data_IF_377669157313
#
_entry.id   IF_377669157313
#
_cell.length_a   1.000
_cell.length_b   1.000
_cell.length_c   1.000
_cell.angle_alpha   90.00
_cell.angle_beta   90.00
_cell.angle_gamma   90.00
#
_symmetry.space_group_name_H-M   'P 1'
#
loop_
_entity.id
_entity.type
_entity.pdbx_description
1 polymer ?
#
# COMPACT_ATOMS: atom_id res chain seq x y z
N UNK A 1 10.88 1.39 6.34
CA UNK A 1 11.80 2.27 6.93
C UNK A 1 12.53 3.05 6.90
N UNK A 2 13.44 3.91 7.29
CA UNK A 2 13.45 4.86 7.64
C UNK A 2 14.93 5.43 6.54
N UNK A 3 15.48 6.63 5.98
CA UNK A 3 16.49 6.60 5.91
C UNK A 3 17.75 6.68 6.58
N UNK A 4 17.78 6.69 7.90
CA UNK A 4 18.35 6.71 8.83
C UNK A 4 19.07 5.03 9.31
N UNK A 5 17.86 4.26 9.02
CA UNK A 5 18.11 2.92 9.02
C UNK A 5 18.93 2.53 7.80
N UNK A 6 18.75 2.64 6.87
CA UNK A 6 19.23 2.09 5.32
C UNK A 6 20.72 2.68 5.50
N UNK A 7 20.82 3.70 5.67
CA UNK A 7 22.02 4.71 6.17
C UNK A 7 23.28 3.48 6.92
N UNK A 8 22.51 3.21 8.56
CA UNK A 8 23.33 2.19 9.04
C UNK A 8 23.76 1.08 8.58
N UNK A 9 22.89 0.51 7.68
CA UNK A 9 22.76 -1.38 7.34
C UNK A 9 23.97 -1.15 6.13
N UNK A 10 23.69 0.27 4.94
CA UNK A 10 24.52 0.06 3.91
C UNK A 10 25.58 0.72 3.60
N UNK A 11 26.21 1.69 5.03
CA UNK A 11 26.78 2.65 5.22
C UNK A 11 27.01 3.56 4.83
N UNK A 12 25.46 4.49 3.96
CA UNK A 12 25.67 5.26 3.03
C UNK A 12 25.07 6.09 3.81
N UNK A 13 25.73 7.58 3.33
CA UNK A 13 25.31 8.91 4.37
C UNK A 13 23.54 9.22 3.78
N UNK A 14 22.91 9.58 4.65
CA UNK A 14 21.33 9.45 4.04
C UNK A 14 20.94 10.81 3.16
N UNK A 15 21.73 11.85 2.98
CA UNK A 15 21.43 12.85 1.54
C UNK A 15 21.83 12.18 -0.01
N UNK A 16 22.65 10.92 0.17
CA UNK A 16 22.88 10.18 -0.67
C UNK A 16 21.71 8.85 -1.17
N UNK A 17 21.27 8.64 0.11
CA UNK A 17 20.48 7.69 -0.04
C UNK A 17 18.88 8.83 -0.79
N UNK A 18 18.55 9.61 -0.11
CA UNK A 18 17.60 10.51 -0.52
C UNK A 18 17.83 10.80 -2.01
N UNK A 19 18.75 10.64 -2.01
CA UNK A 19 19.20 10.84 -4.00
C UNK A 19 18.92 9.29 -4.52
N UNK A 20 19.45 8.52 -3.98
CA UNK A 20 19.39 7.21 -4.79
C UNK A 20 18.28 6.53 -4.96
N UNK A 21 17.03 6.53 -3.80
CA UNK A 21 15.95 6.30 -3.59
C UNK A 21 14.60 6.65 -4.75
N UNK A 22 15.08 7.79 -4.95
CA UNK A 22 13.94 8.27 -6.16
C UNK A 22 14.54 7.71 -7.48
N UNK A 23 15.97 7.86 -7.46
CA UNK A 23 16.16 7.52 -9.17
C UNK A 23 16.53 5.51 -9.11
N UNK A 24 16.30 5.07 -8.25
CA UNK A 24 16.89 3.79 -8.67
C UNK A 24 14.95 3.58 -8.97
N UNK A 25 13.93 4.30 -7.94
CA UNK A 25 12.49 3.93 -8.07
C UNK A 25 11.87 4.34 -9.75
N UNK A 26 12.60 5.39 -10.39
CA UNK A 26 11.93 5.96 -11.46
C UNK A 26 12.69 5.03 -12.60
N UNK A 27 14.05 4.74 -12.43
CA UNK A 27 14.27 3.47 -13.06
C UNK A 27 13.60 2.17 -13.36
N UNK A 28 13.74 1.77 -12.45
CA UNK A 28 12.52 0.65 -12.11
C UNK A 28 11.35 0.65 -12.59
N UNK A 29 10.44 1.34 -12.50
CA UNK A 29 9.35 2.10 -13.06
C UNK A 29 9.47 2.60 -14.84
N UNK A 30 10.67 3.25 -15.38
CA UNK A 30 10.58 3.20 -16.55
C UNK A 30 11.20 1.66 -17.61
N UNK A 31 11.47 0.86 -16.86
CA UNK A 31 11.71 -0.39 -17.13
C UNK A 31 10.57 -1.21 -17.17
N UNK A 32 9.96 -1.40 -16.50
CA UNK A 32 8.61 -2.31 -15.78
C UNK A 32 7.09 -1.86 -16.32
N UNK A 33 7.23 -0.43 -15.93
CA UNK A 33 5.92 0.01 -16.57
C UNK A 33 5.06 0.08 -17.49
N UNK A 34 5.79 -0.46 -18.69
CA UNK A 34 5.01 -0.51 -19.77
C UNK A 34 4.51 -1.93 -20.15
N UNK A 35 4.96 -2.81 -19.42
CA UNK A 35 4.67 -4.34 -19.19
C UNK A 35 4.21 -4.93 -18.32
N UNK A 36 4.39 -4.48 -17.50
CA UNK A 36 3.65 -4.63 -15.81
C UNK A 36 2.29 -4.00 -15.64
N UNK A 37 2.52 -2.88 -15.73
CA UNK A 37 1.20 -1.41 -15.41
C UNK A 37 0.75 -0.61 -16.92
N UNK A 38 -0.94 -1.35 -16.58
CA UNK A 38 -1.06 -0.37 -17.50
C UNK A 38 -1.59 1.02 -16.75
N UNK A 39 -1.35 1.75 -17.19
CA UNK A 39 -1.62 3.36 -16.48
C UNK A 39 -2.64 4.39 -17.26
N UNK A 40 -3.55 4.55 -16.90
CA UNK A 40 -4.89 5.00 -18.12
C UNK A 40 -4.42 5.96 -18.30
N UNK A 41 -4.12 6.22 -19.99
CA UNK A 41 -3.91 7.21 -21.40
C UNK A 41 -4.85 8.22 -21.59
N UNK A 42 -6.36 8.12 -20.69
CA UNK A 42 -7.40 8.84 -21.16
C UNK A 42 -7.92 9.39 -19.41
N UNK A 43 -8.26 10.52 -19.58
CA UNK A 43 -9.03 11.19 -18.19
C UNK A 43 -9.83 10.57 -17.85
N UNK A 44 -11.11 9.90 -18.86
CA UNK A 44 -12.29 8.71 -18.73
C UNK A 44 -12.06 7.79 -17.62
N UNK A 45 -10.68 7.06 -18.22
CA UNK A 45 -10.04 5.98 -17.16
C UNK A 45 -9.90 6.29 -15.64
N UNK A 46 -8.98 7.87 -15.41
CA UNK A 46 -8.84 8.33 -14.45
C UNK A 46 -9.85 8.16 -13.63
N UNK A 47 -11.06 9.04 -14.33
CA UNK A 47 -12.32 8.81 -13.75
C UNK A 47 -13.20 7.90 -13.34
N UNK A 48 -12.94 7.09 -14.10
CA UNK A 48 -13.02 5.14 -13.67
C UNK A 48 -12.76 4.98 -12.50
N UNK A 49 -11.09 5.33 -12.72
CA UNK A 49 -10.36 4.13 -11.13
C UNK A 49 -11.05 5.49 -10.31
N UNK A 50 -10.96 6.52 -9.97
CA UNK A 50 -11.17 7.53 -9.04
C UNK A 50 -12.40 6.86 -8.63
N UNK A 51 -13.69 6.64 -9.22
CA UNK A 51 -15.09 6.54 -8.77
C UNK A 51 -14.58 4.85 -8.19
N UNK A 52 -14.10 3.86 -8.86
CA UNK A 52 -14.19 2.60 -7.92
C UNK A 52 -13.22 2.80 -6.81
N UNK A 53 -11.92 3.68 -6.79
CA UNK A 53 -11.87 3.57 -5.53
C UNK A 53 -12.52 4.21 -4.63
N UNK A 54 -13.56 5.53 -4.87
CA UNK A 54 -14.45 5.97 -3.77
C UNK A 54 -15.37 5.00 -4.07
N UNK A 55 -15.70 4.13 -4.17
CA UNK A 55 -17.54 2.96 -4.06
C UNK A 55 -16.59 1.67 -3.45
N UNK A 56 -15.33 1.54 -3.48
CA UNK A 56 -15.14 0.62 -2.87
C UNK A 56 -14.45 0.70 -1.84
N UNK A 57 -13.43 1.64 -1.55
CA UNK A 57 -12.64 2.41 -0.24
C UNK A 57 -12.89 3.64 0.32
N UNK A 58 -14.39 4.44 -0.49
CA UNK A 58 -14.86 5.41 0.31
C UNK A 58 -13.58 6.73 0.22
N UNK A 59 -12.68 6.73 -0.67
CA UNK A 59 -11.49 7.67 -0.50
C UNK A 59 -11.64 8.57 -1.48
N UNK A 60 -12.69 9.32 -1.41
CA UNK A 60 -12.84 10.76 -2.32
C UNK A 60 -11.20 11.60 -2.96
N UNK A 61 -11.41 11.79 -3.96
CA UNK A 61 -10.21 12.61 -4.56
C UNK A 61 -8.70 11.80 -4.40
N UNK A 62 -8.40 10.49 -4.79
CA UNK A 62 -7.44 9.45 -4.72
C UNK A 62 -6.63 10.02 -5.84
N UNK A 63 -6.49 11.04 -6.35
CA UNK A 63 -5.79 11.35 -7.53
C UNK A 63 -5.26 12.49 -7.06
N UNK A 64 -5.21 13.39 -6.18
CA UNK A 64 -5.13 14.28 -5.86
C UNK A 64 -4.14 14.12 -4.11
N UNK A 65 -4.14 12.77 -3.97
CA UNK A 65 -3.65 13.22 -2.46
C UNK A 65 -1.91 12.30 -3.28
N UNK A 66 -1.28 11.93 -4.04
CA UNK A 66 0.05 11.82 -4.24
C UNK A 66 0.63 12.93 -4.43
N UNK A 67 2.18 13.02 -3.41
CA UNK A 67 3.14 13.83 -3.73
C UNK A 67 3.90 13.15 -4.73
N UNK A 68 4.53 14.03 -5.53
CA UNK A 68 5.48 13.37 -6.97
C UNK A 68 6.21 12.68 -6.40
N UNK A 69 7.27 12.45 -5.59
CA UNK A 69 8.10 11.60 -4.98
C UNK A 69 7.31 10.45 -4.38
N UNK A 70 6.13 10.24 -3.33
CA UNK A 70 5.19 9.31 -3.61
C UNK A 70 4.63 7.99 -4.37
N UNK A 71 4.69 9.55 -5.17
CA UNK A 71 4.17 8.79 -6.71
C UNK A 71 5.04 7.87 -7.59
N UNK A 72 6.32 8.16 -7.43
CA UNK A 72 7.51 7.13 -8.28
C UNK A 72 7.81 6.07 -7.26
N UNK A 73 7.65 6.17 -5.98
CA UNK A 73 7.84 5.17 -5.19
C UNK A 73 7.10 4.12 -5.47
N UNK A 74 5.69 4.65 -5.06
CA UNK A 74 4.22 3.54 -5.53
C UNK A 74 4.31 3.31 -6.85
N UNK A 75 4.93 3.84 -7.85
CA UNK A 75 4.76 3.22 -8.96
C UNK A 75 5.60 2.06 -9.56
N UNK A 76 7.29 2.49 -8.82
CA UNK A 76 7.89 1.42 -8.63
C UNK A 76 7.47 0.04 -7.93
N UNK A 77 6.99 0.03 -7.15
CA UNK A 77 6.72 -1.01 -5.71
C UNK A 77 5.60 -1.77 -6.44
N UNK A 78 4.40 -1.17 -7.63
CA UNK A 78 3.29 -1.86 -7.74
C UNK A 78 4.47 -2.62 -9.37
N UNK A 79 4.85 -1.73 -10.07
CA UNK A 79 5.19 -2.73 -11.30
C UNK A 79 6.32 -3.52 -10.62
N UNK A 80 6.98 -3.44 -10.03
CA UNK A 80 8.20 -4.50 -9.32
C UNK A 80 7.34 -5.84 -8.65
N UNK A 81 6.16 -5.79 -8.21
CA UNK A 81 5.10 -6.97 -7.47
C UNK A 81 4.27 -7.31 -8.29
N UNK A 82 3.92 -6.68 -9.67
CA UNK A 82 3.19 -6.95 -10.51
C UNK A 82 4.51 -8.12 -11.29
N UNK A 83 5.27 -7.83 -11.48
CA UNK A 83 6.79 -8.39 -12.06
C UNK A 83 6.80 -9.73 -11.51
N UNK A 84 6.72 -9.59 -10.12
CA UNK A 84 7.67 -10.53 -9.31
C UNK A 84 6.45 -11.56 -9.53
N UNK A 85 4.63 -10.98 -9.43
CA UNK A 85 3.63 -11.79 -9.39
C UNK A 85 3.54 -12.54 -10.80
N UNK A 86 3.99 -12.27 -12.03
CA UNK A 86 4.11 -12.82 -13.36
C UNK A 86 5.16 -13.79 -13.59
N UNK A 87 6.03 -13.71 -13.12
CA UNK A 87 7.42 -14.32 -13.60
C UNK A 87 7.47 -15.75 -12.22
N UNK A 88 7.00 -15.42 -11.04
CA UNK A 88 7.52 -15.81 -9.62
C UNK A 88 6.70 -16.05 -8.74
N UNK A 89 5.23 -16.08 -9.07
CA UNK A 89 4.00 -16.56 -8.48
C UNK A 89 4.09 -17.32 -7.00
N UNK A 90 4.33 -18.63 -7.46
CA UNK A 90 4.82 -19.40 -5.95
C UNK A 90 5.81 -19.61 -5.37
N UNK A 91 6.69 -18.55 -5.65
CA UNK A 91 8.18 -18.13 -4.76
C UNK A 91 7.42 -16.53 -4.13
N UNK A 92 6.74 -16.08 -4.57
CA UNK A 92 6.83 -14.50 -4.34
C UNK A 92 5.30 -14.26 -3.65
N UNK A 93 4.58 -15.18 -3.71
CA UNK A 93 3.30 -14.99 -3.28
C UNK A 93 2.38 -16.55 -3.31
N UNK A 94 3.20 -17.61 -2.59
CA UNK A 94 2.49 -18.88 -2.34
C UNK A 94 1.24 -19.15 -1.81
N UNK A 95 0.70 -19.85 -2.32
CA UNK A 95 -0.73 -20.43 -2.22
C UNK A 95 -1.25 -19.56 -0.39
N UNK A 96 -0.27 -20.45 0.50
CA UNK A 96 -1.14 -20.45 2.12
C UNK A 96 -0.80 -18.65 2.40
N UNK A 97 0.48 -18.21 1.98
CA UNK A 97 0.93 -16.74 2.23
C UNK A 97 -0.18 -15.41 2.38
N UNK A 98 -1.36 -15.42 1.74
CA UNK A 98 -2.31 -14.41 1.91
C UNK A 98 -3.26 -15.29 2.15
N UNK A 99 -4.74 -14.44 3.24
CA UNK A 99 -5.74 -14.57 3.39
C UNK A 99 -6.04 -15.33 1.81
N UNK A 100 -6.95 -15.94 2.23
CA UNK A 100 -8.32 -16.31 0.89
C UNK A 100 -9.67 -16.60 1.49
N UNK A 101 -10.60 -15.99 1.01
CA UNK A 101 -11.50 -15.50 1.06
C UNK A 101 -12.32 -16.42 -0.03
N UNK A 102 -13.52 -17.22 0.48
CA UNK A 102 -14.32 -17.62 -0.31
C UNK A 102 -15.45 -17.55 -0.25
N UNK A 103 -16.07 -16.30 -1.43
CA UNK A 103 -17.02 -15.53 -1.76
C UNK A 103 -18.76 -16.38 -1.13
N UNK A 104 -18.90 -17.44 -1.71
CA UNK A 104 -19.63 -18.72 -1.93
C UNK A 104 -19.73 -19.28 -0.36
N UNK A 105 -18.68 -19.46 0.28
CA UNK A 105 -18.87 -20.06 1.73
C UNK A 105 -18.87 -19.52 2.68
N UNK A 106 -18.73 -18.19 2.42
CA UNK A 106 -18.55 -17.40 3.08
C UNK A 106 -16.77 -18.23 4.63
N UNK A 107 -16.25 -18.74 4.01
CA UNK A 107 -15.04 -19.39 4.83
C UNK A 107 -13.74 -18.90 4.56
N UNK A 108 -13.08 -18.39 5.78
CA UNK A 108 -11.62 -17.55 5.85
C UNK A 108 -10.53 -17.96 6.27
N UNK A 109 -9.77 -18.91 5.14
CA UNK A 109 -8.07 -19.01 5.00
C UNK A 109 -7.44 -18.59 5.87
N UNK A 110 -6.72 -18.25 6.59
CA UNK A 110 -5.86 -17.42 7.09
C UNK A 110 -4.14 -17.74 6.49
N UNK A 111 -3.61 -16.33 6.43
CA UNK A 111 -2.67 -16.66 5.85
C UNK A 111 -1.36 -17.43 6.13
N UNK A 112 -0.76 -17.93 6.35
CA UNK A 112 0.66 -18.64 7.01
C UNK A 112 1.53 -17.08 7.61
N UNK A 113 1.77 -15.88 7.09
CA UNK A 113 2.03 -14.74 8.20
C UNK A 113 1.47 -14.84 9.12
N UNK A 114 0.77 -14.81 9.70
CA UNK A 114 0.31 -14.92 11.31
C UNK A 114 0.89 -15.79 12.13
N UNK A 115 1.59 -16.98 11.48
CA UNK A 115 2.12 -18.03 12.27
C UNK A 115 3.68 -17.75 12.22
N UNK A 116 4.27 -17.06 11.45
CA UNK A 116 5.77 -16.38 11.12
C UNK A 116 5.85 -15.69 12.74
N UNK A 117 6.83 -16.26 13.01
CA UNK A 117 7.50 -15.45 14.60
C UNK A 117 8.76 -14.18 14.30
N UNK A 118 8.69 -14.05 12.86
CA UNK A 118 10.14 -13.63 12.54
C UNK A 118 9.20 -11.96 11.31
N UNK A 119 7.70 -12.18 10.35
CA UNK A 119 7.76 -11.61 9.69
C UNK A 119 6.98 -10.14 10.17
N UNK A 120 6.93 -9.79 11.18
CA UNK A 120 6.52 -8.57 11.79
C UNK A 120 7.12 -8.51 13.35
N UNK A 121 8.34 -7.75 13.42
CA UNK A 121 8.88 -7.18 14.49
C UNK A 121 7.61 -6.79 15.56
N UNK A 122 7.28 -6.82 16.64
CA UNK A 122 7.00 -6.42 17.53
C UNK A 122 7.03 -4.55 17.25
N UNK A 123 5.84 -4.14 16.46
CA UNK A 123 5.54 -2.62 16.69
C UNK A 123 6.54 -1.85 17.59
N UNK A 124 7.72 -1.34 17.53
CA UNK A 124 8.28 -0.65 18.45
C UNK A 124 7.47 1.19 18.46
N UNK A 125 6.53 1.50 19.65
CA UNK A 125 6.13 2.79 19.92
C UNK A 125 6.83 3.68 19.38
N UNK A 126 7.90 3.72 18.48
CA UNK A 126 8.89 5.05 18.09
C UNK A 126 7.71 6.02 18.15
N UNK A 127 7.85 6.96 19.22
CA UNK A 127 6.98 8.49 18.74
C UNK A 127 7.60 9.11 17.98
N UNK A 128 7.20 9.43 16.92
CA UNK A 128 7.15 10.34 15.88
C UNK A 128 5.79 11.38 16.32
N UNK A 129 6.50 12.30 16.18
CA UNK A 129 5.08 13.58 16.61
C UNK A 129 5.09 14.07 15.08
N UNK A 130 4.06 13.44 14.71
CA UNK A 130 3.32 13.88 13.85
C UNK A 130 2.69 14.90 13.94
N UNK A 131 2.70 16.17 13.03
CA UNK A 131 1.86 17.53 12.96
C UNK A 131 0.61 17.71 13.25
N UNK A 132 0.07 18.57 14.12
CA UNK A 132 -1.14 18.56 14.60
C UNK A 132 -1.99 18.39 13.42
N UNK A 133 -1.60 19.17 12.61
CA UNK A 133 -2.27 19.17 10.86
C UNK A 133 -2.50 17.65 10.77
N UNK A 134 -1.70 16.62 10.57
CA UNK A 134 -1.48 15.46 9.81
C UNK A 134 -2.59 15.01 11.31
N UNK A 135 -2.10 14.51 12.55
CA UNK A 135 -3.14 13.74 13.46
C UNK A 135 -4.73 14.44 13.25
N UNK A 136 -5.07 15.65 13.02
CA UNK A 136 -6.32 16.24 12.64
C UNK A 136 -6.94 15.72 11.11
N UNK A 137 -6.47 15.52 10.45
CA UNK A 137 -6.47 14.83 9.31
C UNK A 137 -7.15 13.31 9.07
N UNK A 138 -5.78 12.29 9.80
CA UNK A 138 -6.26 11.04 10.37
C UNK A 138 -7.27 11.10 11.43
N UNK A 139 -7.54 11.73 12.42
CA UNK A 139 -8.71 11.86 13.04
C UNK A 139 -10.31 12.47 12.69
N UNK A 140 -10.07 12.97 11.63
CA UNK A 140 -11.18 13.50 10.91
C UNK A 140 -12.03 12.24 10.02
N UNK A 141 -10.90 11.85 9.26
CA UNK A 141 -11.00 10.40 8.57
C UNK A 141 -11.31 9.36 9.00
N UNK A 142 -10.86 8.96 10.14
CA UNK A 142 -11.34 8.11 10.99
C UNK A 142 -12.81 8.20 11.93
N UNK A 143 -13.18 9.38 12.18
CA UNK A 143 -14.68 10.06 12.39
C UNK A 143 -15.46 9.65 11.40
N UNK A 144 -15.18 10.21 9.97
CA UNK A 144 -16.12 9.55 9.27
C UNK A 144 -16.43 8.41 8.82
N UNK A 145 -15.50 7.69 8.12
CA UNK A 145 -15.26 6.53 8.20
C UNK A 145 -15.95 5.34 9.09
N UNK A 146 -16.06 5.78 10.27
CA UNK A 146 -16.17 4.52 11.64
C UNK A 146 -18.16 4.76 12.11
N UNK A 147 -18.13 6.53 11.29
CA UNK A 147 -19.87 7.32 11.49
C UNK A 147 -20.23 7.27 10.44
N UNK A 148 -20.65 8.59 9.52
CA UNK A 148 -21.56 9.24 8.49
C UNK A 148 -20.91 8.48 7.57
N UNK A 149 -19.52 7.80 7.04
CA UNK A 149 -19.24 7.13 6.04
C UNK A 149 -18.94 5.58 5.98
N UNK A 150 -19.85 5.10 7.18
CA UNK A 150 -19.50 3.82 7.65
C UNK A 150 -20.53 3.07 6.94
N UNK A 151 -19.99 1.86 5.97
CA UNK A 151 -21.02 1.21 5.09
C UNK A 151 -21.84 -0.64 5.94
N UNK A 152 -22.77 -0.69 5.75
CA UNK A 152 -23.52 -2.19 6.29
C UNK A 152 -22.62 -2.99 6.41
N UNK A 153 -21.92 -3.50 5.52
CA UNK A 153 -20.99 -4.69 5.63
C UNK A 153 -19.74 -5.07 6.06
N UNK A 154 -19.39 -3.35 6.75
CA UNK A 154 -18.04 -3.38 7.69
C UNK A 154 -18.09 -3.59 8.65
N UNK A 155 -18.83 -4.05 9.39
CA UNK A 155 -18.76 -4.67 10.66
C UNK A 155 -19.26 -6.09 10.55
N UNK A 156 -19.67 -6.49 9.69
CA UNK A 156 -19.81 -7.99 8.91
C UNK A 156 -18.45 -8.26 8.78
N UNK A 157 -17.02 -7.45 8.34
CA UNK A 157 -15.93 -8.15 7.72
C UNK A 157 -14.73 -8.14 9.18
N UNK A 158 -15.33 -7.52 9.85
CA UNK A 158 -14.30 -7.45 11.39
C UNK A 158 -14.52 -8.38 12.29
N UNK A 159 -15.28 -9.45 12.09
CA UNK A 159 -15.50 -10.41 13.14
C UNK A 159 -16.14 -9.73 14.39
N UNK A 160 -16.25 -8.54 14.33
CA UNK A 160 -16.90 -7.80 15.56
C UNK A 160 -18.53 -8.26 15.65
N UNK A 161 -18.93 -9.47 16.31
CA UNK A 161 -20.14 -9.97 16.99
C UNK A 161 -19.83 -9.29 18.65
#
# INVERSE_FOLDING_TARGET
EIQTSLSFQFRIAQNTISRIIPAECMAISQVLQNEFMKVPDCPEEWRKVANDFLGLWNFPMCLGALDAKAKQIVLATCCLHNFLRSKYKDLYTPISSLDHEEIESRSFEQGTWRNDTCTFLPFVKRFYRGTTVAKEIRNRFTNYSNGPGSVSWQRDMCDLH
#
